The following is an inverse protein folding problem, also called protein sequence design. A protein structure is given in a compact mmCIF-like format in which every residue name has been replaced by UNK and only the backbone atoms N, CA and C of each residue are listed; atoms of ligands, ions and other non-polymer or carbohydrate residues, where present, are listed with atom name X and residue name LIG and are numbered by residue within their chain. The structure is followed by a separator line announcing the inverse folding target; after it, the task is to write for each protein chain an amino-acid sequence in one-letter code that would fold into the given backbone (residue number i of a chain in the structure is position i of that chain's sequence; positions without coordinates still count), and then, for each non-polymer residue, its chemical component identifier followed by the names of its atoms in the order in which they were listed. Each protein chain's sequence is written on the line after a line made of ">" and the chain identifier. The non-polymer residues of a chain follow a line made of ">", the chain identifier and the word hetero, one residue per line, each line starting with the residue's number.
data_IF_149326426371
#
_entry.id   IF_149326426371
#
_cell.length_a   1.000
_cell.length_b   1.000
_cell.length_c   1.000
_cell.angle_alpha   90.00
_cell.angle_beta   90.00
_cell.angle_gamma   90.00
#
_symmetry.space_group_name_H-M   'P 1'
#
loop_
_entity.id
_entity.type
_entity.pdbx_description
1 polymer ?
#
# COMPACT_ATOMS: atom_id res chain seq x y z
N UNK A 1 62.33 39.49 7.52
CA UNK A 1 61.32 38.29 8.20
C UNK A 1 59.85 39.17 8.05
N UNK A 2 59.50 37.61 6.91
CA UNK A 2 57.62 37.95 6.98
C UNK A 2 56.92 36.91 7.06
N UNK A 3 56.01 37.31 8.27
CA UNK A 3 55.23 35.92 8.96
C UNK A 3 54.13 36.42 8.13
N UNK A 4 53.96 35.39 7.39
CA UNK A 4 52.72 34.78 6.56
C UNK A 4 51.57 34.41 7.26
N UNK A 5 50.41 34.56 7.85
CA UNK A 5 49.16 34.31 8.44
C UNK A 5 48.61 33.35 7.41
N UNK A 6 48.34 31.94 7.88
CA UNK A 6 47.29 31.10 7.52
C UNK A 6 46.40 31.54 8.12
N UNK A 7 45.42 31.82 7.09
CA UNK A 7 43.46 31.44 7.57
C UNK A 7 42.93 30.32 7.14
N UNK A 8 43.00 29.76 8.25
CA UNK A 8 42.25 27.90 7.79
C UNK A 8 40.52 28.70 7.39
N UNK A 9 40.15 28.56 6.50
CA UNK A 9 38.49 28.81 6.43
C UNK A 9 38.10 27.68 6.81
N UNK A 10 37.07 27.29 7.86
CA UNK A 10 36.29 26.35 7.98
C UNK A 10 35.19 26.09 6.57
N UNK A 11 35.20 25.08 6.21
CA UNK A 11 33.93 24.86 5.34
C UNK A 11 32.71 24.16 6.57
N UNK A 12 31.78 24.69 6.77
CA UNK A 12 30.78 24.07 6.92
C UNK A 12 29.96 23.44 6.39
N UNK A 13 30.09 21.89 6.54
CA UNK A 13 28.94 21.23 6.06
C UNK A 13 27.71 21.20 6.16
N UNK A 14 27.26 21.67 6.08
CA UNK A 14 25.24 21.80 6.31
C UNK A 14 24.84 20.41 5.99
N UNK A 15 24.65 19.45 6.68
CA UNK A 15 24.08 17.92 6.52
C UNK A 15 22.44 18.96 6.26
N UNK A 16 21.83 18.67 5.30
CA UNK A 16 20.33 18.91 4.72
C UNK A 16 20.18 17.09 5.19
N UNK A 17 19.35 17.38 6.41
CA UNK A 17 18.48 16.20 7.17
C UNK A 17 16.92 16.12 6.59
N UNK A 18 17.17 15.77 5.46
CA UNK A 18 15.95 15.08 4.43
C UNK A 18 14.84 14.72 5.58
N UNK A 19 13.98 15.65 5.58
CA UNK A 19 12.26 15.20 6.14
C UNK A 19 11.98 13.95 5.28
N UNK A 20 11.73 12.74 5.44
CA UNK A 20 11.07 12.20 4.70
C UNK A 20 9.60 12.49 5.08
N UNK A 21 9.03 13.49 4.30
CA UNK A 21 7.49 13.55 4.14
C UNK A 21 6.41 12.36 4.56
N UNK A 22 6.31 12.16 5.70
CA UNK A 22 5.37 11.28 5.70
C UNK A 22 3.93 11.62 5.46
N UNK A 23 3.62 10.98 4.02
CA UNK A 23 2.08 11.07 3.29
C UNK A 23 1.30 10.83 4.01
N UNK A 24 0.63 12.03 4.41
CA UNK A 24 -1.06 11.79 5.31
C UNK A 24 -1.74 10.91 4.41
N UNK A 25 -2.26 9.65 5.21
CA UNK A 25 -3.01 8.70 4.48
C UNK A 25 -4.39 9.54 4.48
N UNK A 26 -5.36 9.23 3.13
CA UNK A 26 -5.93 10.02 2.94
C UNK A 26 -7.53 10.33 4.04
N UNK A 27 -7.69 11.38 4.39
CA UNK A 27 -8.55 11.43 5.13
C UNK A 27 -10.06 11.22 4.70
N UNK A 28 -10.84 10.14 5.42
CA UNK A 28 -11.65 9.65 5.04
C UNK A 28 -12.75 10.51 5.18
N UNK A 29 -14.00 11.00 4.33
CA UNK A 29 -15.10 11.47 4.52
C UNK A 29 -16.00 10.81 6.00
N UNK A 30 -16.23 11.18 6.61
CA UNK A 30 -17.24 10.75 8.03
C UNK A 30 -18.76 10.14 7.25
N UNK A 31 -19.08 11.11 6.90
CA UNK A 31 -20.38 10.72 5.82
C UNK A 31 -20.12 9.48 4.62
N UNK A 32 -19.03 9.13 4.41
CA UNK A 32 -18.58 8.03 3.63
C UNK A 32 -18.49 6.79 4.29
N UNK A 33 -18.00 6.63 5.12
CA UNK A 33 -17.25 5.98 6.08
C UNK A 33 -18.64 5.43 6.97
N UNK A 34 -19.64 6.18 7.30
CA UNK A 34 -21.16 6.01 7.57
C UNK A 34 -22.19 5.07 6.95
N UNK A 35 -22.07 5.70 5.39
CA UNK A 35 -22.95 5.33 4.64
C UNK A 35 -22.03 3.47 4.20
N UNK A 36 -20.47 3.35 4.12
CA UNK A 36 -20.10 1.89 3.82
C UNK A 36 -20.26 1.02 4.92
N UNK A 37 -20.15 1.91 5.96
CA UNK A 37 -20.45 0.66 7.69
C UNK A 37 -22.11 0.41 7.41
N UNK A 38 -23.04 1.08 7.21
CA UNK A 38 -24.26 0.87 7.25
C UNK A 38 -24.67 -0.38 6.54
N UNK A 39 -24.05 -0.21 5.15
CA UNK A 39 -24.05 -1.27 3.85
C UNK A 39 -23.12 -2.67 4.72
N UNK A 40 -22.54 -2.72 5.93
CA UNK A 40 -22.10 -4.00 6.08
C UNK A 40 -20.44 -4.10 5.28
N UNK A 41 -20.17 -2.99 4.51
CA UNK A 41 -18.87 -3.13 4.00
C UNK A 41 -17.51 -2.64 5.17
N UNK A 42 -17.95 -2.57 6.23
CA UNK A 42 -16.68 -2.18 7.19
C UNK A 42 -16.38 -3.29 8.16
N UNK A 43 -14.60 -3.74 8.20
CA UNK A 43 -14.67 -4.30 9.45
C UNK A 43 -14.77 -3.53 10.31
N UNK A 44 -15.25 -4.27 11.89
CA UNK A 44 -15.35 -3.79 12.92
C UNK A 44 -14.40 -4.72 14.09
N UNK A 45 -13.59 -4.69 14.74
CA UNK A 45 -13.23 -5.16 16.10
C UNK A 45 -12.38 -6.51 15.25
N UNK A 46 -11.23 -5.96 14.32
CA UNK A 46 -10.07 -6.90 14.13
C UNK A 46 -9.65 -6.72 15.33
N UNK A 47 -9.31 -8.26 14.83
CA UNK A 47 -7.69 -8.74 15.25
C UNK A 47 -7.15 -9.63 14.73
N UNK A 48 -6.16 -9.09 14.27
CA UNK A 48 -4.40 -9.69 13.59
C UNK A 48 -3.51 -9.52 14.25
N UNK A 49 -3.30 -11.21 14.05
CA UNK A 49 -1.75 -11.44 14.27
C UNK A 49 -0.98 -11.51 13.83
N UNK A 50 0.73 -11.39 13.76
CA UNK A 50 1.80 -11.58 13.26
C UNK A 50 2.88 -12.10 13.96
N UNK A 51 3.48 -13.12 13.40
CA UNK A 51 4.64 -13.69 14.03
C UNK A 51 5.83 -12.89 13.84
N UNK A 52 6.82 -12.43 14.68
CA UNK A 52 8.03 -11.68 14.63
C UNK A 52 9.24 -12.58 14.40
N UNK A 53 10.38 -12.17 14.28
CA UNK A 53 11.22 -13.17 13.55
C UNK A 53 11.89 -13.28 14.67
N UNK A 54 11.96 -13.25 16.23
CA UNK A 54 12.73 -13.99 17.37
C UNK A 54 11.37 -14.99 17.54
N UNK A 55 10.12 -15.54 16.93
CA UNK A 55 8.92 -16.47 16.66
C UNK A 55 7.60 -16.40 17.63
N UNK A 56 8.00 -15.04 18.21
CA UNK A 56 6.80 -14.39 18.88
C UNK A 56 5.14 -13.85 18.53
N UNK A 57 4.40 -13.76 18.64
CA UNK A 57 3.34 -13.40 18.17
C UNK A 57 2.84 -11.91 18.85
N UNK A 58 2.71 -10.88 17.86
CA UNK A 58 2.03 -9.84 18.35
C UNK A 58 0.63 -9.70 17.97
N UNK A 59 -0.39 -9.31 18.30
CA UNK A 59 -1.76 -9.16 18.18
C UNK A 59 -1.93 -7.86 18.66
N UNK A 60 -2.68 -7.38 17.49
CA UNK A 60 -3.15 -5.77 17.38
C UNK A 60 -5.06 -6.26 16.91
N UNK A 61 -5.65 -5.27 17.97
CA UNK A 61 -7.19 -4.73 18.38
C UNK A 61 -7.05 -3.69 17.56
N UNK A 62 -7.99 -3.90 16.39
CA UNK A 62 -8.62 -2.48 16.09
C UNK A 62 -10.08 -2.30 16.25
N UNK A 63 -10.28 -2.02 17.40
CA UNK A 63 -11.61 -1.60 17.40
C UNK A 63 -12.62 -0.49 16.45
N UNK A 64 -11.82 0.38 15.65
CA UNK A 64 -12.17 1.08 14.74
C UNK A 64 -13.22 0.64 13.71
N UNK A 65 -14.03 1.17 13.42
CA UNK A 65 -14.71 0.79 11.69
C UNK A 65 -13.68 0.98 10.80
N UNK A 66 -13.53 -0.28 10.00
CA UNK A 66 -12.32 -0.07 8.69
C UNK A 66 -12.88 -0.47 8.08
N UNK A 67 -13.19 0.65 6.50
CA UNK A 67 -13.49 -0.14 5.30
C UNK A 67 -12.42 -0.90 4.65
N UNK A 68 -12.70 -1.71 4.08
CA UNK A 68 -11.63 -2.41 3.31
C UNK A 68 -11.77 -1.85 1.53
N UNK A 69 -12.76 -1.41 0.99
CA UNK A 69 -12.63 -0.19 0.15
C UNK A 69 -13.23 1.27 0.34
N UNK A 70 -12.42 2.29 0.00
CA UNK A 70 -12.77 3.76 -0.16
C UNK A 70 -12.69 3.60 -1.64
N UNK A 71 -13.15 4.99 -1.94
CA UNK A 71 -12.87 5.73 -3.45
C UNK A 71 -11.39 5.74 -3.41
N UNK A 72 -10.65 6.06 -2.98
CA UNK A 72 -9.41 6.76 -3.13
C UNK A 72 -8.19 5.45 -2.61
N UNK A 73 -8.97 4.58 -1.92
CA UNK A 73 -7.92 3.61 -0.96
C UNK A 73 -8.21 1.82 -1.06
N UNK A 74 -7.93 0.80 -0.82
CA UNK A 74 -8.04 -0.13 0.05
C UNK A 74 -7.18 -0.32 1.01
N UNK A 75 -7.68 -1.32 1.84
CA UNK A 75 -7.01 -1.67 2.93
C UNK A 75 -7.15 -2.97 3.19
N UNK A 76 -5.64 -3.73 2.91
CA UNK A 76 -5.65 -5.45 3.08
C UNK A 76 -5.18 -5.87 4.36
N UNK A 77 -6.19 -6.39 5.23
CA UNK A 77 -5.65 -7.06 6.55
C UNK A 77 -4.55 -7.90 6.53
N UNK A 78 -3.58 -8.63 7.35
CA UNK A 78 -2.74 -10.19 7.24
C UNK A 78 -3.87 -11.03 7.62
N UNK A 79 -3.96 -11.71 6.58
CA UNK A 79 -4.56 -13.01 6.59
C UNK A 79 -6.02 -12.79 5.57
N UNK A 80 -6.53 -11.41 5.26
CA UNK A 80 -7.18 -11.14 4.20
C UNK A 80 -6.78 -11.57 3.19
N UNK A 81 -8.13 -11.87 1.47
CA UNK A 81 -8.29 -11.76 0.55
C UNK A 81 -8.86 -10.93 0.21
N UNK A 82 -9.01 -10.04 -0.75
CA UNK A 82 -10.04 -8.97 -1.57
C UNK A 82 -10.25 -8.64 -2.81
N UNK A 83 -10.87 -8.57 -3.38
CA UNK A 83 -11.49 -7.85 -5.10
C UNK A 83 -11.72 -6.88 -5.04
N UNK A 84 -11.54 -6.03 -5.78
CA UNK A 84 -11.26 -4.73 -6.15
C UNK A 84 -11.04 -4.47 -7.42
N UNK A 85 -12.21 -3.42 -7.68
CA UNK A 85 -12.37 -2.87 -9.41
C UNK A 85 -11.46 -1.41 -8.96
N UNK A 86 -10.28 -1.15 -10.11
CA UNK A 86 -10.28 0.53 -10.09
C UNK A 86 -10.79 0.56 -11.39
N UNK A 87 -11.48 2.05 -11.37
CA UNK A 87 -12.16 2.33 -12.75
C UNK A 87 -11.40 3.37 -12.91
N UNK A 88 -11.25 4.07 -14.38
CA UNK A 88 -10.48 5.23 -14.86
C UNK A 88 -11.47 5.84 -16.04
N UNK A 89 -10.96 6.93 -16.13
CA UNK A 89 -11.68 7.50 -16.97
C UNK A 89 -10.16 8.26 -17.77
N UNK A 90 -10.12 8.22 -19.35
CA UNK A 90 -9.22 8.47 -20.35
C UNK A 90 -7.65 8.34 -19.59
N UNK A 91 -7.51 7.10 -18.93
CA UNK A 91 -6.40 6.55 -18.40
C UNK A 91 -6.02 7.07 -17.06
N UNK A 92 -7.36 8.23 -16.78
CA UNK A 92 -6.78 8.50 -15.20
C UNK A 92 -7.76 7.16 -14.09
N UNK A 93 -7.26 7.51 -13.10
CA UNK A 93 -7.55 6.51 -12.03
C UNK A 93 -8.75 7.30 -11.30
N UNK A 94 -9.96 6.63 -11.10
CA UNK A 94 -11.15 7.50 -10.56
C UNK A 94 -11.91 7.34 -9.17
N UNK A 95 -11.50 5.95 -9.14
CA UNK A 95 -11.72 5.49 -7.56
C UNK A 95 -11.64 3.75 -7.71
N UNK A 96 -11.50 3.01 -6.45
CA UNK A 96 -11.67 1.98 -6.24
C UNK A 96 -13.17 1.55 -5.54
N UNK A 97 -13.41 0.29 -6.46
CA UNK A 97 -14.54 -0.26 -5.66
C UNK A 97 -14.78 -1.74 -5.54
N UNK A 98 -16.23 -1.99 -4.96
CA UNK A 98 -16.16 -3.54 -5.08
C UNK A 98 -16.68 -4.09 -6.30
N UNK A 99 -15.86 -5.12 -6.93
CA UNK A 99 -16.06 -6.06 -8.26
C UNK A 99 -17.65 -6.21 -8.54
N UNK A 100 -18.18 -6.00 -9.52
CA UNK A 100 -19.57 -6.73 -9.75
C UNK A 100 -19.56 -7.98 -10.70
N UNK A 101 -20.74 -8.52 -10.88
CA UNK A 101 -20.33 -10.00 -11.35
C UNK A 101 -19.80 -9.69 -13.10
N UNK A 102 -20.92 -8.40 -13.67
CA UNK A 102 -20.01 -7.92 -14.92
C UNK A 102 -19.08 -6.93 -15.34
N UNK A 103 -17.88 -6.68 -15.20
CA UNK A 103 -16.83 -5.71 -14.82
C UNK A 103 -17.00 -4.63 -16.34
N UNK A 104 -17.37 -4.03 -16.65
CA UNK A 104 -16.36 -3.06 -17.76
C UNK A 104 -14.82 -3.60 -18.51
N UNK A 105 -14.88 -3.71 -19.40
CA UNK A 105 -13.64 -4.30 -19.92
C UNK A 105 -12.45 -3.41 -20.17
N UNK A 106 -12.71 -1.71 -19.56
CA UNK A 106 -11.57 -0.78 -19.80
C UNK A 106 -11.16 -0.99 -17.86
N UNK A 107 -12.10 -2.11 -17.15
CA UNK A 107 -11.42 -1.46 -15.53
C UNK A 107 -10.59 -2.72 -15.15
N UNK A 108 -9.61 -2.33 -14.18
CA UNK A 108 -8.45 -3.13 -13.55
C UNK A 108 -9.47 -4.21 -12.42
N UNK A 109 -9.38 -5.33 -12.40
CA UNK A 109 -9.81 -6.08 -11.54
C UNK A 109 -8.87 -6.84 -10.70
N UNK A 110 -8.56 -6.37 -9.54
CA UNK A 110 -7.78 -7.26 -8.94
C UNK A 110 -7.94 -8.41 -7.80
N UNK A 111 -7.43 -8.77 -7.65
CA UNK A 111 -7.25 -9.72 -6.16
C UNK A 111 -6.12 -9.42 -5.38
N UNK A 112 -6.35 -9.59 -4.09
CA UNK A 112 -5.17 -9.42 -3.27
C UNK A 112 -4.92 -10.25 -2.39
N UNK A 113 -3.98 -10.81 -2.17
CA UNK A 113 -4.32 -11.90 -0.70
C UNK A 113 -2.78 -11.60 -0.07
N UNK A 114 -2.90 -10.65 1.56
CA UNK A 114 -1.95 -10.49 2.37
C UNK A 114 -1.54 -11.72 3.60
N UNK A 115 -0.48 -12.35 3.28
CA UNK A 115 -0.09 -13.54 3.69
C UNK A 115 0.83 -13.32 4.81
N UNK A 116 1.42 -14.60 5.91
CA UNK A 116 2.70 -14.47 6.23
C UNK A 116 2.82 -15.84 6.25
N UNK A 117 4.58 -16.15 5.87
CA UNK A 117 4.70 -17.58 5.44
C UNK A 117 5.45 -18.11 6.53
N UNK A 118 4.77 -19.45 7.02
CA UNK A 118 5.08 -20.21 8.44
C UNK A 118 6.40 -20.33 8.55
N UNK A 119 7.14 -20.73 7.13
CA UNK A 119 8.34 -21.10 8.17
C UNK A 119 9.80 -20.02 8.21
N UNK A 120 9.59 -18.73 7.95
CA UNK A 120 10.43 -17.51 8.20
C UNK A 120 9.84 -16.23 8.32
N UNK A 121 8.92 -16.23 8.49
CA UNK A 121 7.55 -14.90 9.23
C UNK A 121 7.60 -13.89 8.04
N UNK A 122 8.13 -14.02 6.87
CA UNK A 122 8.12 -13.40 5.30
C UNK A 122 6.24 -13.02 5.68
N UNK A 123 6.18 -11.69 5.88
CA UNK A 123 4.97 -11.10 4.72
C UNK A 123 5.09 -11.22 3.00
N UNK A 124 3.93 -11.61 2.71
CA UNK A 124 3.89 -11.57 1.30
C UNK A 124 2.50 -10.80 1.14
N UNK A 125 2.22 -10.21 -0.54
CA UNK A 125 1.25 -9.53 -0.90
C UNK A 125 0.95 -10.16 -2.40
N UNK A 126 0.36 -11.15 -2.23
CA UNK A 126 0.13 -11.55 -3.87
C UNK A 126 -0.94 -10.22 -4.58
N UNK A 127 -0.66 -9.76 -5.87
CA UNK A 127 -1.57 -9.34 -6.54
C UNK A 127 -2.10 -10.07 -8.10
N UNK A 128 -3.03 -10.18 -8.22
CA UNK A 128 -3.57 -11.01 -9.54
C UNK A 128 -4.11 -9.67 -10.28
N UNK A 129 -3.90 -9.46 -11.39
CA UNK A 129 -4.63 -8.81 -12.26
C UNK A 129 -5.07 -9.35 -13.84
N UNK A 130 -6.83 -9.41 -13.18
CA UNK A 130 -7.59 -10.01 -13.71
C UNK A 130 -8.23 -9.28 -14.88
N UNK A 131 -7.81 -7.69 -15.11
CA UNK A 131 -7.98 -7.18 -16.21
C UNK A 131 -7.56 -7.56 -17.76
N UNK A 132 -7.62 -6.11 -18.56
CA UNK A 132 -6.95 -6.53 -19.66
C UNK A 132 -5.89 -5.90 -19.82
N UNK A 133 -5.43 -4.74 -18.84
CA UNK A 133 -4.02 -3.81 -19.17
C UNK A 133 -3.15 -3.91 -18.02
N UNK A 134 -1.91 -3.25 -18.23
CA UNK A 134 -1.17 -3.60 -17.24
C UNK A 134 -1.62 -2.45 -15.83
N UNK A 135 -1.59 -2.68 -14.57
CA UNK A 135 -1.27 -1.62 -14.04
C UNK A 135 -0.50 -1.55 -12.64
N UNK A 136 0.06 -0.60 -12.40
CA UNK A 136 0.79 -0.15 -11.33
C UNK A 136 -0.28 0.34 -10.21
N UNK A 137 0.80 0.13 -8.78
CA UNK A 137 -0.03 0.34 -7.76
C UNK A 137 1.02 1.31 -7.03
N UNK A 138 0.63 2.25 -6.46
CA UNK A 138 1.17 2.82 -4.89
C UNK A 138 0.55 2.44 -3.76
N UNK A 139 1.54 1.30 -3.41
CA UNK A 139 1.71 0.69 -1.79
C UNK A 139 2.40 1.37 -0.62
N UNK A 140 1.70 1.30 0.56
CA UNK A 140 1.87 1.50 1.71
C UNK A 140 1.57 0.38 2.81
N UNK A 141 2.63 -0.25 3.60
CA UNK A 141 2.56 -0.99 4.43
C UNK A 141 2.54 -0.04 6.02
N UNK A 142 1.79 -0.10 6.60
CA UNK A 142 1.71 -0.51 8.53
C UNK A 142 2.49 -1.44 8.94
N UNK A 143 3.16 -1.40 10.10
CA UNK A 143 3.99 -2.25 10.74
C UNK A 143 2.84 -2.45 12.42
N UNK A 144 2.57 -3.74 13.23
CA UNK A 144 1.35 -3.33 14.30
C UNK A 144 2.33 -2.28 15.21
N UNK A 145 1.38 -1.49 15.95
CA UNK A 145 1.13 -0.17 16.42
C UNK A 145 1.53 0.89 15.98
N UNK A 146 1.63 0.69 14.98
CA UNK A 146 2.15 2.19 14.29
C UNK A 146 0.81 2.67 13.64
N UNK A 147 0.90 4.20 13.89
CA UNK A 147 0.02 5.13 13.66
C UNK A 147 0.05 5.79 12.44
N UNK A 148 0.96 5.13 11.44
CA UNK A 148 1.38 5.91 9.84
C UNK A 148 2.04 4.59 9.30
N UNK A 149 1.74 4.75 7.66
CA UNK A 149 2.06 4.11 7.16
C UNK A 149 3.09 4.77 5.91
N UNK A 150 4.10 3.47 5.56
CA UNK A 150 4.99 3.74 5.10
C UNK A 150 5.25 3.28 3.88
N UNK A 151 5.73 4.25 2.56
CA UNK A 151 5.63 3.91 1.04
C UNK A 151 6.23 2.95 0.86
N UNK A 152 6.00 1.92 -0.14
CA UNK A 152 6.83 1.37 -0.77
C UNK A 152 6.53 0.78 -2.25
N UNK A 153 7.71 0.39 -2.87
CA UNK A 153 7.40 0.27 -4.63
C UNK A 153 6.67 -0.70 -4.85
N UNK A 154 6.14 -1.06 -6.01
CA UNK A 154 5.33 -2.06 -6.71
C UNK A 154 5.87 -2.20 -7.97
N UNK A 155 5.86 -3.51 -8.34
CA UNK A 155 5.95 -3.84 -9.92
C UNK A 155 4.64 -3.77 -10.67
N UNK A 156 4.89 -3.10 -11.19
CA UNK A 156 3.34 -3.31 -12.56
C UNK A 156 3.05 -4.88 -12.64
N UNK A 157 1.67 -5.01 -12.36
CA UNK A 157 0.78 -6.53 -12.61
C UNK A 157 0.63 -6.60 -13.92
N UNK A 158 1.21 -7.51 -14.80
CA UNK A 158 0.61 -7.50 -16.32
C UNK A 158 -0.60 -7.64 -16.57
N UNK A 159 -1.38 -7.59 -17.35
CA UNK A 159 -2.64 -8.47 -17.99
C UNK A 159 -2.62 -9.89 -17.70
N UNK A 160 -3.67 -10.42 -16.62
CA UNK A 160 -3.83 -11.68 -16.55
C UNK A 160 -2.50 -12.04 -15.51
N UNK A 161 -1.66 -11.49 -15.06
CA UNK A 161 -0.65 -12.22 -14.45
C UNK A 161 -0.76 -11.82 -12.89
N UNK A 162 0.61 -11.77 -12.40
CA UNK A 162 0.47 -12.16 -10.99
C UNK A 162 1.73 -11.31 -10.24
N UNK A 163 2.00 -10.55 -9.32
CA UNK A 163 3.46 -9.76 -8.83
C UNK A 163 3.14 -10.49 -7.28
N UNK A 164 4.00 -10.29 -6.87
CA UNK A 164 4.23 -10.74 -5.09
C UNK A 164 5.18 -9.88 -4.85
N UNK A 165 4.89 -9.15 -3.62
CA UNK A 165 5.53 -8.24 -2.72
C UNK A 165 5.91 -8.88 -1.30
N UNK A 166 7.21 -8.45 -0.91
CA UNK A 166 8.05 -9.13 0.49
C UNK A 166 8.62 -8.29 1.48
N UNK A 167 8.05 -8.93 2.24
CA UNK A 167 8.70 -7.87 3.65
C UNK A 167 8.99 -8.68 5.12
N UNK A 168 10.73 -8.66 4.95
CA UNK A 168 11.04 -9.16 6.03
C UNK A 168 10.84 -8.38 7.59
N UNK A 169 10.31 -7.78 7.62
CA UNK A 169 9.67 -7.03 8.59
C UNK A 169 8.02 -6.95 8.83
N UNK A 170 7.58 -7.09 9.94
CA UNK A 170 6.43 -6.89 10.48
C UNK A 170 4.95 -5.95 9.58
N UNK A 171 4.44 -7.13 8.77
CA UNK A 171 3.47 -5.63 8.38
C UNK A 171 1.96 -6.35 8.65
N UNK A 172 1.20 -5.62 9.60
CA UNK A 172 -0.09 -6.15 9.52
C UNK A 172 -1.72 -5.50 8.72
N UNK A 173 -0.84 -4.55 7.91
CA UNK A 173 -1.64 -3.68 6.32
C UNK A 173 -0.92 -3.75 5.69
N UNK A 174 -1.52 -3.94 4.39
CA UNK A 174 -1.35 -2.75 2.91
C UNK A 174 -2.44 -1.90 2.60
N UNK A 175 -1.65 -0.84 2.61
CA UNK A 175 -3.06 0.10 1.96
C UNK A 175 -2.66 0.07 0.48
N UNK A 176 -2.91 -0.03 -0.20
CA UNK A 176 -3.25 0.12 -1.88
C UNK A 176 -3.90 2.13 -1.96
N UNK A 177 -2.86 3.07 -2.33
CA UNK A 177 -3.42 4.01 -3.38
C UNK A 177 -4.33 4.18 -4.36
N UNK A 178 -3.79 4.86 -5.30
CA UNK A 178 -4.35 5.38 -6.29
C UNK A 178 -3.66 4.07 -7.52
N UNK A 179 -4.08 3.48 -8.55
CA UNK A 179 -4.05 2.59 -9.76
C UNK A 179 -3.08 3.44 -10.83
N UNK A 180 -2.63 3.14 -11.38
CA UNK A 180 -2.04 3.53 -12.74
C UNK A 180 -1.65 2.90 -13.49
N UNK A 181 -2.66 3.08 -14.93
CA UNK A 181 -2.83 2.47 -16.03
C UNK A 181 -1.02 2.51 -16.48
N UNK A 182 -0.61 1.33 -17.31
CA UNK A 182 0.60 1.54 -17.64
C UNK A 182 0.91 1.18 -19.18
N UNK A 183 0.76 2.85 -19.85
CA UNK A 183 0.39 2.33 -21.38
C UNK A 183 2.07 2.52 -22.08
N UNK A 184 2.85 2.63 -21.66
CA UNK A 184 3.75 2.23 -21.95
C UNK A 184 4.93 0.99 -21.81
N UNK A 185 4.76 0.63 -22.77
CA UNK A 185 6.05 -0.82 -22.26
C UNK A 185 7.74 -0.36 -22.10
N UNK A 186 8.11 0.53 -21.56
CA UNK A 186 9.31 1.13 -21.14
C UNK A 186 8.81 1.43 -19.36
N UNK A 187 7.36 1.37 -18.99
CA UNK A 187 7.10 2.13 -17.71
C UNK A 187 6.76 0.38 -16.77
N UNK A 188 6.70 -0.98 -17.78
CA UNK A 188 6.67 -2.05 -17.30
C UNK A 188 7.91 -2.24 -15.94
N UNK A 189 8.60 -1.90 -15.67
CA UNK A 189 9.80 -2.12 -14.95
C UNK A 189 9.50 -1.90 -13.41
N UNK A 190 10.28 -2.46 -12.33
CA UNK A 190 10.50 -2.73 -11.14
C UNK A 190 11.49 -1.44 -10.87
N UNK A 191 11.01 -0.28 -9.94
CA UNK A 191 11.86 0.28 -9.77
C UNK A 191 12.44 0.05 -8.20
#
# INVERSE_FOLDING_TARGET
>A
MRMQHFIFQFLALAWVAGAALAQELPVVDEGELRELCLRGECRFDVVTSVRLADGQVQEERITQHRPAILANSLSIMLGEELQAVADFDNNQFIRWRAAERREPSRNAVLDFKLTQTESDGSISLEVRNNGREPVKLNLFTRAPGAAGAEYTSSCPVIAGGSVYEYWSRPVVEVIVGEAVLVTDDGALQCN
#
